data_IF_286237876203
#
_entry.id   IF_286237876203
#
_cell.length_a   1.000
_cell.length_b   1.000
_cell.length_c   1.000
_cell.angle_alpha   90.00
_cell.angle_beta   90.00
_cell.angle_gamma   90.00
#
_symmetry.space_group_name_H-M   'P 1'
#
loop_
_entity.id
_entity.type
_entity.pdbx_description
1 polymer ?
#
# COMPACT_ATOMS: atom_id res chain seq x y z
N UNK A 1 31.79 -16.25 4.38
CA UNK A 1 31.73 -16.34 5.95
C UNK A 1 31.68 -16.73 7.38
N UNK A 2 32.13 -17.51 7.94
CA UNK A 2 30.87 -18.05 9.13
C UNK A 2 30.04 -17.01 9.77
N UNK A 3 29.11 -17.28 9.58
CA UNK A 3 28.69 -16.40 10.32
C UNK A 3 27.76 -14.92 9.52
N UNK A 4 26.58 -15.27 8.65
CA UNK A 4 26.14 -14.37 8.01
C UNK A 4 25.39 -13.45 9.21
N UNK A 5 25.88 -12.10 9.11
CA UNK A 5 25.12 -11.37 10.36
C UNK A 5 23.82 -10.75 9.92
N UNK A 6 22.68 -11.71 10.30
CA UNK A 6 21.38 -11.12 10.10
C UNK A 6 21.63 -9.92 11.33
N UNK A 7 21.05 -8.66 10.96
CA UNK A 7 20.82 -7.47 11.58
C UNK A 7 20.03 -8.07 12.96
N UNK A 8 20.70 -7.73 14.08
CA UNK A 8 19.82 -7.89 15.11
C UNK A 8 18.82 -7.23 15.76
N UNK A 9 19.06 -6.27 15.11
CA UNK A 9 17.66 -4.87 15.03
C UNK A 9 17.19 -4.70 13.52
N UNK A 10 15.87 -4.72 13.77
CA UNK A 10 15.81 -4.32 11.86
C UNK A 10 16.26 -2.95 11.65
N UNK A 11 16.54 -2.66 10.34
CA UNK A 11 17.26 -1.10 9.96
C UNK A 11 15.85 -0.27 10.32
N UNK A 12 16.08 0.86 11.03
CA UNK A 12 15.18 1.85 11.53
C UNK A 12 14.66 2.41 10.09
N UNK A 13 13.49 3.05 9.95
CA UNK A 13 12.85 3.23 8.92
C UNK A 13 12.51 2.54 7.38
N UNK A 14 12.94 1.21 7.53
CA UNK A 14 12.48 0.54 6.85
C UNK A 14 10.75 0.67 6.62
N UNK A 15 9.81 0.76 5.22
CA UNK A 15 8.26 0.84 5.60
C UNK A 15 8.37 -0.71 5.16
N UNK A 16 8.04 -1.58 5.62
CA UNK A 16 7.63 -2.78 5.63
C UNK A 16 6.20 -3.06 5.15
N UNK A 17 5.71 -3.82 4.70
CA UNK A 17 4.10 -4.59 4.18
C UNK A 17 3.44 -4.61 5.61
N UNK A 18 3.81 -5.09 6.41
CA UNK A 18 2.95 -4.70 7.90
C UNK A 18 2.73 -3.40 7.99
N UNK A 19 3.75 -2.48 8.02
CA UNK A 19 3.50 -1.01 8.40
C UNK A 19 2.84 -0.41 7.56
N UNK A 20 2.98 -0.58 6.00
CA UNK A 20 2.28 0.10 5.15
C UNK A 20 0.49 -0.09 5.28
N UNK A 21 0.33 -1.71 5.36
CA UNK A 21 -1.02 -2.26 5.46
C UNK A 21 -1.51 -1.57 6.28
N UNK A 22 -0.85 -0.88 7.89
CA UNK A 22 -1.66 -0.57 8.56
C UNK A 22 -1.96 0.86 8.42
N UNK A 23 -0.98 1.61 7.67
CA UNK A 23 -1.29 3.07 7.13
C UNK A 23 -2.27 2.62 5.58
N UNK A 24 -2.46 2.02 5.20
CA UNK A 24 -2.91 2.06 3.86
C UNK A 24 -4.57 1.39 3.75
N UNK A 25 -4.49 0.65 5.00
CA UNK A 25 -6.09 -0.03 4.98
C UNK A 25 -7.20 0.77 5.34
N UNK A 26 -6.97 1.81 6.77
CA UNK A 26 -7.73 2.81 7.04
C UNK A 26 -8.14 3.75 6.01
N UNK A 27 -7.47 4.38 5.02
CA UNK A 27 -7.25 5.36 4.30
C UNK A 27 -8.50 5.04 2.98
N UNK A 28 -7.51 3.54 2.59
CA UNK A 28 -8.93 2.43 1.49
C UNK A 28 -9.43 2.48 1.57
N UNK A 29 -10.12 2.04 3.47
CA UNK A 29 -11.50 1.98 3.50
C UNK A 29 -12.61 3.18 3.76
N UNK A 30 -12.01 4.46 4.00
CA UNK A 30 -12.61 5.59 4.61
C UNK A 30 -13.00 5.99 3.40
N UNK A 31 -11.92 6.10 2.09
CA UNK A 31 -12.79 6.57 0.33
C UNK A 31 -13.51 5.47 -0.15
N UNK A 32 -13.32 4.55 0.17
CA UNK A 32 -13.86 3.23 -0.24
C UNK A 32 -15.48 3.31 0.37
N UNK A 33 -15.81 4.06 1.54
CA UNK A 33 -16.90 4.04 2.57
C UNK A 33 -17.82 5.33 1.32
N UNK A 34 -16.58 6.59 1.32
CA UNK A 34 -17.24 7.71 0.75
C UNK A 34 -18.01 7.55 -0.46
N UNK A 35 -16.88 6.59 -1.01
CA UNK A 35 -17.63 6.72 -3.05
C UNK A 35 -18.51 5.90 -2.77
N UNK A 36 -18.97 4.55 -1.77
CA UNK A 36 -20.76 4.17 -2.27
C UNK A 36 -21.32 4.90 -1.64
N UNK A 37 -21.21 6.30 -0.64
CA UNK A 37 -21.87 7.08 -0.78
C UNK A 37 -22.55 8.15 -1.03
N UNK A 38 -21.81 8.23 -2.14
CA UNK A 38 -21.77 9.46 -3.23
C UNK A 38 -22.08 8.98 -4.61
N UNK A 39 -22.07 7.68 -4.24
CA UNK A 39 -22.65 6.78 -5.85
C UNK A 39 -21.63 6.46 -6.97
N UNK A 40 -20.07 6.79 -6.81
CA UNK A 40 -18.72 6.44 -7.08
C UNK A 40 -18.09 5.72 -7.32
N UNK A 41 -18.61 4.39 -6.88
CA UNK A 41 -18.33 3.39 -6.96
C UNK A 41 -17.01 2.96 -8.13
N UNK A 42 -17.24 2.73 -9.06
CA UNK A 42 -16.91 2.71 -10.44
C UNK A 42 -15.59 3.52 -10.48
N UNK A 43 -16.03 4.74 -10.01
CA UNK A 43 -15.08 5.88 -10.72
C UNK A 43 -13.80 5.31 -9.80
N UNK A 44 -14.09 5.17 -8.84
CA UNK A 44 -13.12 4.73 -7.56
C UNK A 44 -12.33 3.95 -7.44
N UNK A 45 -12.98 2.28 -8.43
CA UNK A 45 -12.36 1.71 -9.06
C UNK A 45 -11.31 1.07 -10.04
N UNK A 46 -11.74 2.23 -10.78
CA UNK A 46 -10.80 2.47 -12.27
C UNK A 46 -9.79 3.51 -12.15
N UNK A 47 -9.80 4.46 -10.86
CA UNK A 47 -8.72 4.75 -10.11
C UNK A 47 -7.83 4.02 -9.53
N UNK A 48 -7.99 3.17 -8.32
CA UNK A 48 -7.60 1.81 -7.63
C UNK A 48 -6.85 1.45 -8.86
N UNK A 49 -7.23 0.78 -9.67
CA UNK A 49 -6.81 0.08 -10.75
C UNK A 49 -5.71 0.55 -11.76
N UNK A 50 -5.83 2.09 -12.24
CA UNK A 50 -4.92 2.63 -12.75
C UNK A 50 -3.89 2.53 -11.80
N UNK A 51 -4.06 3.38 -10.62
CA UNK A 51 -3.01 4.05 -9.97
C UNK A 51 -2.11 2.32 -9.64
N UNK A 52 -2.27 1.54 -9.27
CA UNK A 52 -1.52 0.38 -9.17
C UNK A 52 -1.03 -0.41 -10.36
N UNK A 53 -1.61 -0.30 -11.21
CA UNK A 53 -1.01 -0.71 -12.43
C UNK A 53 0.07 0.42 -13.22
N UNK A 54 0.07 1.82 -12.56
CA UNK A 54 1.11 2.56 -12.58
C UNK A 54 2.12 2.48 -11.80
N UNK A 55 2.05 2.44 -11.07
CA UNK A 55 2.57 2.15 -9.59
C UNK A 55 3.83 1.05 -10.02
N UNK A 56 3.01 -0.21 -10.98
CA UNK A 56 3.46 -1.38 -11.12
C UNK A 56 4.92 -1.48 -12.23
N UNK A 57 4.43 -0.67 -13.02
CA UNK A 57 5.24 -0.24 -14.17
C UNK A 57 6.04 0.95 -14.18
N UNK A 58 5.91 1.62 -13.25
CA UNK A 58 7.32 2.41 -12.39
C UNK A 58 8.09 2.06 -11.75
N UNK A 59 7.71 0.68 -11.27
CA UNK A 59 8.86 0.06 -10.17
C UNK A 59 9.83 -1.11 -10.90
N UNK A 60 10.43 -0.19 -12.26
CA UNK A 60 11.65 -1.20 -12.99
C UNK A 60 12.76 -0.37 -12.38
#
# INVERSE_FOLDING_TARGET
MPGTPYLEQPPQGLMTWPKLLKISLPIITAITAASWWYDVLLEWAIFLTLGLTISFLIRR
#
